data_IF_616593701174
#
_entry.id   IF_616593701174
#
_cell.length_a   1.000
_cell.length_b   1.000
_cell.length_c   1.000
_cell.angle_alpha   90.00
_cell.angle_beta   90.00
_cell.angle_gamma   90.00
#
_symmetry.space_group_name_H-M   'P 1'
#
loop_
_entity.id
_entity.type
_entity.pdbx_description
1 polymer ?
#
# COMPACT_ATOMS: atom_id res chain seq x y z
N UNK A 1 19.05 30.31 6.30
CA UNK A 1 18.02 28.96 6.07
C UNK A 1 17.70 29.30 4.79
N UNK A 2 18.78 28.07 3.67
CA UNK A 2 18.27 28.50 2.50
C UNK A 2 16.79 28.32 2.41
N UNK A 3 16.24 28.60 1.31
CA UNK A 3 14.45 29.50 0.78
C UNK A 3 13.86 27.68 0.75
N UNK A 4 12.86 27.60 1.26
CA UNK A 4 11.74 26.52 1.23
C UNK A 4 11.51 26.44 -0.68
N UNK A 5 11.82 25.54 -1.25
CA UNK A 5 11.92 25.20 -2.72
C UNK A 5 12.87 26.01 -3.48
N UNK A 6 13.66 25.34 -4.04
CA UNK A 6 13.99 25.96 -5.20
C UNK A 6 13.78 25.30 -6.53
N UNK A 7 13.06 26.13 -7.24
CA UNK A 7 12.70 26.16 -8.31
C UNK A 7 12.10 24.94 -9.14
N UNK A 8 13.79 24.45 -8.96
CA UNK A 8 14.73 23.03 -9.72
C UNK A 8 14.05 21.88 -9.64
N UNK A 9 13.72 21.90 -8.16
CA UNK A 9 13.23 20.48 -7.29
C UNK A 9 11.70 20.65 -6.77
N UNK A 10 10.68 21.47 -7.79
CA UNK A 10 9.13 21.32 -7.72
C UNK A 10 8.80 20.05 -8.14
N UNK A 11 8.61 19.21 -6.89
CA UNK A 11 8.07 17.68 -7.39
C UNK A 11 6.54 18.21 -8.51
N UNK A 12 6.56 17.14 -9.46
CA UNK A 12 5.66 17.15 -10.67
C UNK A 12 5.02 16.08 -10.84
N UNK A 13 3.82 15.66 -10.98
CA UNK A 13 3.30 14.85 -11.43
C UNK A 13 3.12 14.71 -12.75
N UNK A 14 4.40 13.57 -14.04
CA UNK A 14 4.19 13.51 -15.02
C UNK A 14 3.05 12.98 -16.10
N UNK A 15 2.79 11.98 -14.96
CA UNK A 15 1.80 11.05 -15.61
C UNK A 15 1.70 9.74 -14.87
N UNK A 16 -0.16 9.23 -15.02
CA UNK A 16 -0.74 8.40 -14.24
C UNK A 16 -2.13 8.26 -14.46
N UNK A 17 -2.31 6.37 -13.74
CA UNK A 17 -3.25 5.75 -14.27
C UNK A 17 -3.62 4.35 -13.26
N UNK A 18 -4.38 3.57 -13.46
CA UNK A 18 -5.32 2.91 -12.70
C UNK A 18 -5.46 1.62 -13.39
N UNK A 19 -6.05 0.43 -12.68
CA UNK A 19 -6.92 -0.43 -12.91
C UNK A 19 -8.18 -0.12 -12.65
N UNK A 20 -9.51 -0.76 -13.51
CA UNK A 20 -10.71 -0.53 -13.33
C UNK A 20 -10.92 -1.13 -11.37
N UNK A 21 -12.13 -0.65 -10.78
CA UNK A 21 -12.37 -1.16 -9.68
C UNK A 21 -12.66 -2.40 -9.96
N UNK A 22 -12.79 -3.56 -9.43
CA UNK A 22 -13.32 -4.94 -8.96
C UNK A 22 -14.26 -4.56 -8.00
N UNK A 23 -15.64 -5.20 -8.28
CA UNK A 23 -16.58 -5.25 -6.41
C UNK A 23 -15.62 -6.77 -6.06
N UNK A 24 -16.01 -6.56 -4.43
CA UNK A 24 -15.86 -7.96 -3.54
C UNK A 24 -15.89 -9.07 -4.60
N UNK A 25 -15.30 -10.41 -4.61
CA UNK A 25 -15.81 -11.58 -5.13
C UNK A 25 -15.57 -11.66 -6.82
N UNK A 26 -15.74 -10.06 -7.62
CA UNK A 26 -15.90 -10.19 -9.01
C UNK A 26 -14.71 -9.78 -9.66
N UNK A 27 -15.05 -8.97 -10.87
CA UNK A 27 -13.93 -9.06 -11.93
C UNK A 27 -12.43 -9.44 -11.76
N UNK A 28 -12.07 -9.10 -10.26
CA UNK A 28 -10.29 -8.89 -10.39
C UNK A 28 -10.28 -10.06 -9.08
N UNK A 29 -11.27 -11.12 -8.78
CA UNK A 29 -10.96 -11.71 -7.53
C UNK A 29 -9.53 -12.84 -7.94
N UNK A 30 -9.08 -13.46 -8.52
CA UNK A 30 -8.65 -13.66 -9.48
C UNK A 30 -7.04 -13.08 -9.49
N UNK A 31 -6.86 -12.07 -9.38
CA UNK A 31 -5.53 -11.26 -9.78
C UNK A 31 -5.66 -10.94 -8.25
N UNK A 32 -4.14 -11.71 -7.69
CA UNK A 32 -3.35 -11.27 -6.78
C UNK A 32 -3.02 -9.51 -6.39
N UNK A 33 -2.58 -9.07 -5.40
CA UNK A 33 -2.17 -7.80 -5.11
C UNK A 33 -0.96 -7.06 -5.78
N UNK A 34 -0.28 -8.35 -5.47
CA UNK A 34 1.66 -7.44 -6.12
C UNK A 34 1.35 -7.98 -7.52
N UNK A 35 0.90 -8.61 -7.99
CA UNK A 35 0.61 -8.95 -9.37
C UNK A 35 -0.46 -7.28 -10.59
N UNK A 36 -1.20 -6.95 -9.60
CA UNK A 36 -2.48 -6.45 -9.66
C UNK A 36 -1.23 -4.84 -10.18
N UNK A 37 -0.68 -4.43 -8.80
CA UNK A 37 0.67 -3.14 -8.73
C UNK A 37 1.31 -3.15 -9.61
N UNK A 38 1.71 -4.42 -10.12
CA UNK A 38 2.96 -4.78 -11.36
C UNK A 38 2.42 -4.47 -12.64
N UNK A 39 1.13 -4.96 -12.92
CA UNK A 39 0.51 -4.57 -14.05
C UNK A 39 0.47 -3.15 -14.29
N UNK A 40 0.16 -2.13 -13.54
CA UNK A 40 -0.23 -0.98 -13.59
C UNK A 40 1.59 0.05 -13.59
N UNK A 41 2.26 -0.89 -12.89
CA UNK A 41 3.71 -0.33 -13.09
C UNK A 41 4.47 -0.19 -14.38
N UNK A 42 4.17 -1.63 -14.99
CA UNK A 42 4.46 -1.80 -15.93
C UNK A 42 3.91 -1.30 -17.24
N UNK A 43 2.76 -1.17 -17.39
CA UNK A 43 1.80 0.31 -18.32
C UNK A 43 2.46 1.18 -17.89
N UNK A 44 2.49 1.74 -16.76
CA UNK A 44 3.09 3.07 -16.43
C UNK A 44 4.30 3.35 -17.17
N UNK A 45 5.02 2.48 -17.17
CA UNK A 45 6.88 2.69 -18.05
C UNK A 45 6.61 2.46 -19.26
N UNK A 46 5.77 1.54 -19.81
CA UNK A 46 5.67 0.86 -21.43
C UNK A 46 5.17 2.45 -21.95
N UNK A 47 4.13 3.08 -21.33
CA UNK A 47 3.12 4.03 -21.75
C UNK A 47 4.25 5.53 -22.03
N UNK A 48 5.05 5.60 -20.82
CA UNK A 48 5.44 7.32 -20.64
C UNK A 48 7.10 7.22 -21.75
N UNK A 49 7.72 5.63 -21.68
CA UNK A 49 9.05 5.41 -21.98
C UNK A 49 10.02 5.82 -21.64
N UNK A 50 9.94 6.09 -20.26
CA UNK A 50 11.39 6.26 -18.88
C UNK A 50 12.06 5.13 -19.36
N UNK A 51 12.95 5.44 -18.90
CA UNK A 51 14.10 4.63 -18.70
C UNK A 51 13.83 4.20 -17.31
N UNK A 52 13.59 2.95 -17.33
CA UNK A 52 13.29 2.07 -15.73
C UNK A 52 14.29 2.26 -14.84
N UNK A 53 15.78 2.17 -15.35
CA UNK A 53 17.06 2.64 -14.36
C UNK A 53 16.92 3.74 -14.19
N UNK A 54 16.16 4.53 -14.19
CA UNK A 54 16.04 6.32 -13.54
C UNK A 54 14.55 6.13 -12.54
N UNK A 55 14.27 5.09 -12.32
CA UNK A 55 13.59 5.16 -11.13
C UNK A 55 14.38 5.08 -9.81
N UNK A 56 14.15 6.29 -8.98
CA UNK A 56 14.96 6.15 -8.02
C UNK A 56 13.74 4.80 -6.34
N UNK A 57 12.84 4.84 -6.60
CA UNK A 57 11.63 4.14 -5.77
C UNK A 57 10.49 4.12 -6.07
N UNK A 58 9.95 2.67 -5.89
CA UNK A 58 8.44 2.56 -5.88
C UNK A 58 7.99 2.33 -4.28
N UNK A 59 6.90 3.58 -4.03
CA UNK A 59 6.16 3.47 -3.08
C UNK A 59 4.90 3.82 -3.22
N UNK A 60 4.45 2.35 -2.68
CA UNK A 60 3.07 2.24 -2.73
C UNK A 60 2.43 1.91 -1.44
N UNK A 61 0.94 2.55 -1.24
CA UNK A 61 0.02 2.78 0.11
C UNK A 61 -0.54 1.09 -0.08
N UNK A 62 -0.85 0.31 0.82
CA UNK A 62 -1.53 -0.93 1.14
C UNK A 62 -2.06 -1.09 2.51
N UNK A 63 -3.05 -0.78 3.22
CA UNK A 63 -3.86 -0.87 4.15
C UNK A 63 -3.58 -2.22 5.08
N UNK A 64 -3.97 -3.60 3.87
CA UNK A 64 -3.65 -4.85 4.57
C UNK A 64 -1.97 -5.40 4.75
N UNK A 65 -1.62 -5.61 3.85
CA UNK A 65 -0.47 -6.17 3.99
C UNK A 65 0.26 -7.74 4.87
N UNK A 66 -1.23 -8.23 5.14
CA UNK A 66 -1.04 -9.61 5.95
C UNK A 66 -0.92 -11.14 4.56
N UNK A 67 -1.59 -10.36 3.31
CA UNK A 67 -2.01 -11.53 2.47
C UNK A 67 -0.70 -11.48 1.30
N UNK A 68 -0.94 -11.80 -0.07
CA UNK A 68 -0.40 -11.63 -1.03
C UNK A 68 0.39 -10.32 -1.33
N UNK A 69 0.12 -9.08 -0.52
CA UNK A 69 0.39 -8.04 -0.05
C UNK A 69 1.59 -7.78 0.80
N UNK A 70 1.72 -8.70 1.75
CA UNK A 70 2.82 -9.01 2.40
C UNK A 70 4.56 -8.44 2.04
N UNK A 71 4.94 -8.50 3.38
CA UNK A 71 6.66 -8.07 3.08
C UNK A 71 6.97 -6.82 2.19
N UNK A 72 6.41 -5.87 2.54
CA UNK A 72 6.52 -4.56 1.25
C UNK A 72 6.49 -5.43 -0.31
N UNK A 73 4.67 -4.61 -0.33
CA UNK A 73 4.60 -5.17 -1.81
C UNK A 73 4.51 -3.43 -3.01
N UNK A 74 5.25 -2.55 -2.55
CA UNK A 74 6.24 -1.15 -3.25
C UNK A 74 7.58 -2.33 -4.14
N UNK A 75 8.07 -3.12 -3.07
CA UNK A 75 9.37 -3.81 -3.87
C UNK A 75 8.90 -5.05 -4.29
N UNK A 76 7.76 -5.98 -4.27
CA UNK A 76 7.65 -7.26 -4.83
C UNK A 76 7.33 -6.77 -5.91
N UNK A 77 6.25 -5.65 -5.91
CA UNK A 77 5.66 -4.81 -7.51
C UNK A 77 6.44 -4.56 -8.34
N UNK A 78 7.45 -3.96 -7.68
CA UNK A 78 8.48 -3.50 -8.80
C UNK A 78 9.38 -4.46 -9.62
N UNK A 79 9.47 -5.60 -8.71
CA UNK A 79 10.46 -6.75 -9.37
C UNK A 79 9.58 -7.13 -10.43
N UNK A 80 8.23 -7.66 -9.86
CA UNK A 80 7.21 -8.23 -10.56
C UNK A 80 7.10 -7.48 -11.63
N UNK A 81 6.85 -5.96 -12.04
CA UNK A 81 6.50 -4.99 -13.05
C UNK A 81 8.14 -5.10 -13.95
N UNK A 82 9.02 -6.00 -13.88
CA UNK A 82 10.53 -5.67 -14.87
C UNK A 82 11.52 -4.52 -14.22
N UNK A 83 11.01 -4.15 -13.46
CA UNK A 83 11.72 -2.79 -13.14
C UNK A 83 13.66 -3.42 -12.81
N UNK A 84 14.70 -2.80 -12.69
CA UNK A 84 15.88 -3.49 -12.28
C UNK A 84 16.21 -3.67 -10.63
N UNK A 85 16.99 -4.39 -10.44
CA UNK A 85 16.55 -4.87 -9.25
C UNK A 85 17.44 -3.55 -8.20
N UNK A 86 18.01 -2.83 -9.06
CA UNK A 86 18.17 -1.60 -8.54
C UNK A 86 17.54 -0.59 -7.86
N UNK A 87 16.14 -0.65 -8.91
CA UNK A 87 15.16 0.72 -8.02
C UNK A 87 14.52 -0.16 -6.97
N UNK A 88 14.55 0.76 -5.70
CA UNK A 88 14.01 0.99 -4.77
C UNK A 88 12.53 0.32 -4.53
N UNK A 89 12.24 -0.04 -3.37
CA UNK A 89 10.42 0.07 -3.10
C UNK A 89 10.38 -0.06 -1.83
N UNK A 90 8.84 0.42 -1.57
CA UNK A 90 8.46 0.53 -0.10
C UNK A 90 6.76 0.22 0.17
N UNK A 91 6.97 0.09 1.20
CA UNK A 91 5.03 0.07 1.22
C UNK A 91 4.70 1.19 2.84
N UNK A 92 3.83 2.37 2.64
CA UNK A 92 3.48 2.87 3.04
C UNK A 92 2.26 2.81 3.85
N UNK A 93 1.53 2.55 5.29
CA UNK A 93 0.15 2.59 5.69
C UNK A 93 -0.24 3.86 6.29
N UNK A 94 -1.23 4.74 6.02
CA UNK A 94 -2.43 5.23 6.33
C UNK A 94 -3.84 4.85 6.08
N UNK A 95 -4.07 3.40 6.44
CA UNK A 95 -5.41 3.16 5.85
C UNK A 95 -6.26 3.61 4.79
N UNK A 96 -7.15 4.02 4.67
CA UNK A 96 -7.71 4.68 3.20
C UNK A 96 -7.11 5.37 2.58
N UNK A 97 -6.20 6.64 3.46
CA UNK A 97 -5.32 7.71 3.10
C UNK A 97 -3.86 7.03 2.31
N UNK A 98 -3.53 5.62 2.40
CA UNK A 98 -2.23 5.30 1.95
C UNK A 98 -1.57 5.42 0.54
N UNK A 99 -2.46 5.23 -0.06
CA UNK A 99 -2.04 6.04 -1.48
C UNK A 99 -1.99 7.27 -2.04
N UNK A 100 -2.52 8.05 -1.22
CA UNK A 100 -1.87 9.38 -0.96
C UNK A 100 -1.05 10.09 -0.42
N UNK A 101 -0.50 9.06 0.85
CA UNK A 101 0.13 9.34 1.80
C UNK A 101 1.86 9.11 0.46
N UNK A 102 1.34 8.04 -0.15
CA UNK A 102 2.80 7.43 -1.01
C UNK A 102 3.47 8.55 -2.13
N UNK A 103 2.31 9.52 -2.53
CA UNK A 103 2.40 10.67 -3.22
C UNK A 103 2.93 11.58 -2.94
N UNK A 104 2.54 12.09 -1.28
CA UNK A 104 2.94 13.06 -0.62
C UNK A 104 4.42 12.66 -0.33
N UNK A 105 4.59 11.15 -0.25
CA UNK A 105 6.31 10.78 0.04
C UNK A 105 7.16 11.37 -0.64
N UNK A 106 6.92 11.12 -1.79
CA UNK A 106 7.85 11.15 -3.16
C UNK A 106 7.96 12.63 -3.47
N UNK A 107 6.72 13.39 -3.44
CA UNK A 107 6.89 14.63 -3.42
C UNK A 107 7.63 15.21 -2.32
N UNK A 108 8.13 14.88 -1.18
CA UNK A 108 8.98 14.87 0.14
C UNK A 108 10.66 15.15 -0.68
N UNK A 109 10.35 13.67 -0.95
CA UNK A 109 11.66 13.11 -1.68
C UNK A 109 12.67 13.91 -2.67
N UNK A 110 11.41 14.06 -3.78
CA UNK A 110 12.19 15.25 -4.77
C UNK A 110 12.34 16.45 -4.39
N UNK A 111 11.64 16.97 -3.30
CA UNK A 111 11.71 18.51 -2.99
C UNK A 111 12.91 18.90 -1.82
N UNK A 112 13.44 17.54 -1.58
CA UNK A 112 14.64 17.58 -0.09
C UNK A 112 15.87 17.14 -1.32
N UNK A 113 15.83 16.59 -2.46
CA UNK A 113 16.90 15.85 -3.23
C UNK A 113 17.09 14.89 -3.06
N UNK A 114 16.61 13.56 -2.17
CA UNK A 114 16.86 12.43 -2.00
C UNK A 114 16.50 11.57 -2.97
N UNK A 115 15.54 11.89 -4.62
CA UNK A 115 15.53 11.47 -5.81
C UNK A 115 15.15 12.29 -6.45
N UNK A 116 15.35 11.76 -7.95
CA UNK A 116 14.66 12.67 -8.90
C UNK A 116 13.25 11.85 -9.73
N UNK A 117 12.92 10.59 -9.58
CA UNK A 117 11.88 10.05 -10.22
C UNK A 117 11.56 8.81 -9.54
N UNK A 118 9.93 8.70 -9.32
CA UNK A 118 9.70 8.09 -8.20
C UNK A 118 7.86 7.12 -8.90
N UNK A 119 7.71 6.18 -8.43
CA UNK A 119 6.59 5.82 -8.95
C UNK A 119 5.82 5.78 -7.50
N UNK A 120 4.57 6.12 -7.13
CA UNK A 120 3.87 6.60 -6.64
C UNK A 120 2.56 6.07 -6.45
N UNK A 121 1.79 5.54 -5.63
CA UNK A 121 0.23 4.62 -5.89
C UNK A 121 -0.22 4.35 -4.63
N UNK A 122 -1.15 3.15 -4.64
CA UNK A 122 -1.14 2.26 -3.74
C UNK A 122 -2.47 1.18 -4.35
N UNK A 123 -2.16 -0.10 -3.75
CA UNK A 123 -2.65 -1.17 -4.31
C UNK A 123 -4.00 -1.93 -2.66
N UNK A 124 -4.48 -2.44 -3.09
CA UNK A 124 -5.69 -3.20 -2.36
C UNK A 124 -6.34 -4.17 -3.17
N UNK A 125 -6.79 -5.56 -2.41
CA UNK A 125 -7.11 -6.95 -2.38
C UNK A 125 -7.94 -7.12 -1.44
N UNK A 126 -9.17 -6.46 -1.13
CA UNK A 126 -10.16 -6.60 0.03
C UNK A 126 -10.52 -8.31 -0.55
N UNK A 127 -10.94 -8.51 -1.57
CA UNK A 127 -11.63 -10.09 -2.25
C UNK A 127 -10.50 -11.50 -1.56
N UNK A 128 -9.08 -10.80 -1.67
CA UNK A 128 -7.67 -11.63 -1.52
C UNK A 128 -7.23 -11.46 0.00
N UNK A 129 -7.96 -10.54 0.83
CA UNK A 129 -7.38 -10.32 2.20
C UNK A 129 -7.19 -11.79 2.98
N UNK A 130 -6.60 -11.88 3.61
CA UNK A 130 -6.67 -13.19 4.16
C UNK A 130 -7.18 -13.09 5.56
N UNK A 131 -7.64 -14.73 6.45
CA UNK A 131 -7.75 -15.13 7.56
C UNK A 131 -6.33 -14.66 8.54
N UNK A 132 -6.10 -13.93 9.51
CA UNK A 132 -5.43 -14.10 10.64
C UNK A 132 -5.39 -14.62 12.04
N UNK A 133 -4.26 -15.36 13.10
CA UNK A 133 -4.74 -15.74 14.18
C UNK A 133 -3.24 -15.22 14.87
N UNK A 134 -3.85 -14.96 16.35
CA UNK A 134 -2.58 -14.99 17.13
C UNK A 134 -1.77 -16.17 17.36
N UNK A 135 -0.81 -16.09 17.97
CA UNK A 135 0.21 -16.71 18.35
C UNK A 135 -0.42 -17.56 19.63
N UNK A 136 -0.33 -18.72 19.56
CA UNK A 136 -0.31 -19.49 21.24
C UNK A 136 0.41 -18.49 21.88
N UNK A 137 -0.11 -18.60 23.20
CA UNK A 137 0.52 -17.94 24.42
C UNK A 137 1.09 -18.83 25.49
N UNK A 138 0.71 -20.13 25.05
CA UNK A 138 0.94 -21.51 25.94
C UNK A 138 1.53 -22.60 24.85
N UNK A 139 2.71 -23.73 25.55
CA UNK A 139 2.40 -24.54 24.79
C UNK A 139 1.16 -25.55 25.09
N UNK A 140 0.80 -25.97 23.99
CA UNK A 140 -0.53 -26.88 23.94
C UNK A 140 -1.88 -26.47 24.51
N UNK A 141 -2.28 -25.24 23.80
CA UNK A 141 -3.20 -24.33 24.22
C UNK A 141 -4.94 -25.25 24.52
N UNK A 142 -5.38 -25.08 25.25
CA UNK A 142 -6.87 -25.57 25.27
C UNK A 142 -7.55 -24.61 24.89
N UNK A 143 -9.36 -24.91 24.50
CA UNK A 143 -10.65 -23.93 24.16
C UNK A 143 -10.17 -23.16 22.47
N UNK A 144 -11.11 -22.63 22.29
CA UNK A 144 -11.18 -22.50 20.82
C UNK A 144 -10.53 -20.90 20.83
N UNK A 145 -10.14 -21.00 19.58
CA UNK A 145 -9.23 -20.01 18.58
C UNK A 145 -10.14 -19.12 17.61
N UNK A 146 -9.71 -18.09 17.97
CA UNK A 146 -10.10 -17.31 16.46
C UNK A 146 -9.59 -16.80 15.53
N UNK A 147 -10.33 -16.76 14.30
CA UNK A 147 -9.69 -16.32 12.97
C UNK A 147 -10.30 -14.97 13.14
N UNK A 148 -9.47 -14.26 12.42
CA UNK A 148 -9.82 -12.64 12.26
C UNK A 148 -9.99 -12.34 10.82
N UNK A 149 -10.95 -12.22 9.97
CA UNK A 149 -10.93 -11.32 8.24
C UNK A 149 -10.19 -10.27 8.34
N UNK A 150 -9.33 -10.08 7.74
CA UNK A 150 -8.71 -8.98 7.54
C UNK A 150 -9.14 -8.14 6.42
N UNK A 151 -10.64 -8.73 5.73
CA UNK A 151 -11.08 -8.07 4.39
C UNK A 151 -11.40 -6.05 5.04
N UNK A 152 -11.74 -6.25 6.10
CA UNK A 152 -12.11 -4.78 6.48
C UNK A 152 -12.26 -4.61 7.93
N UNK A 153 -12.05 -3.70 8.96
CA UNK A 153 -12.62 -3.12 10.15
C UNK A 153 -11.44 -3.60 11.52
N UNK A 154 -12.00 -3.54 12.24
CA UNK A 154 -11.05 -3.98 13.80
C UNK A 154 -10.77 -5.32 13.82
N UNK A 155 -10.13 -5.78 14.44
CA UNK A 155 -9.45 -7.29 14.68
C UNK A 155 -8.46 -6.86 15.75
N UNK A 156 -8.01 -7.59 16.43
CA UNK A 156 -6.93 -7.51 17.64
C UNK A 156 -6.66 -6.49 18.73
N UNK A 157 -8.23 -6.09 18.74
CA UNK A 157 -8.81 -4.62 19.53
C UNK A 157 -7.88 -4.84 21.09
N UNK A 158 -7.27 -3.92 21.67
CA UNK A 158 -6.59 -3.79 22.42
C UNK A 158 -7.45 -2.90 23.17
N UNK A 159 -8.21 -3.59 24.68
CA UNK A 159 -8.80 -3.60 25.87
C UNK A 159 -8.62 -2.01 26.23
N UNK A 160 -7.57 -1.40 26.27
CA UNK A 160 -7.46 -0.37 26.77
C UNK A 160 -7.45 0.71 25.64
N UNK A 161 -7.85 0.89 24.11
CA UNK A 161 -7.70 1.45 23.42
C UNK A 161 -9.86 1.83 23.20
N UNK A 162 -9.92 0.26 23.35
CA UNK A 162 -11.53 -0.04 23.65
C UNK A 162 -12.32 0.95 24.32
N UNK A 163 -11.64 1.10 26.07
CA UNK A 163 -11.95 1.23 27.10
C UNK A 163 -11.88 3.28 26.77
N UNK A 164 -10.76 3.37 26.09
CA UNK A 164 -10.91 4.99 25.54
C UNK A 164 -11.40 5.54 24.61
N UNK A 165 -11.88 4.57 23.32
CA UNK A 165 -12.24 4.88 22.18
C UNK A 165 -13.46 4.27 21.87
N UNK A 166 -14.72 3.85 22.00
CA UNK A 166 -15.33 2.90 21.48
C UNK A 166 -14.90 2.60 19.87
N UNK A 167 -14.43 1.26 19.99
CA UNK A 167 -14.35 0.71 17.82
C UNK A 167 -15.21 0.88 17.32
N UNK A 168 -15.83 1.75 16.89
CA UNK A 168 -16.63 2.04 15.90
C UNK A 168 -16.57 1.57 14.69
N UNK A 169 -17.49 0.41 14.01
CA UNK A 169 -17.09 0.56 12.46
C UNK A 169 -17.18 1.71 11.66
N UNK A 170 -16.85 1.56 10.58
CA UNK A 170 -16.51 2.52 9.58
C UNK A 170 -17.97 3.39 9.40
N UNK A 171 -19.01 2.36 9.28
CA UNK A 171 -20.57 2.63 8.87
C UNK A 171 -21.37 3.07 10.25
N UNK A 172 -20.85 3.02 11.52
CA UNK A 172 -21.41 3.51 12.46
C UNK A 172 -20.45 5.16 13.01
N UNK A 173 -19.42 5.48 12.29
CA UNK A 173 -18.98 6.72 12.22
C UNK A 173 -19.58 7.39 11.92
N UNK A 174 -19.99 6.97 10.12
CA UNK A 174 -20.86 8.12 9.02
C UNK A 174 -22.11 8.49 9.45
N UNK A 175 -22.80 7.21 10.45
CA UNK A 175 -24.13 7.53 10.98
C UNK A 175 -23.82 8.66 11.95
N UNK A 176 -22.93 8.73 12.76
CA UNK A 176 -22.72 9.61 14.36
C UNK A 176 -22.35 11.33 13.65
#
# INVERSE_FOLDING_TARGET
MSSVTDPARAPVIVDGMRTPFGRYGGALKDVRPDDLAAHVIRALVDRTGIDPASIDDVILGAANQAGEDNRNVGRMAALLAGLPIGVAGQTVNRLCGSGLQAVVAAAHAIAYGDGEVFVAGGVESMTRAPFVTLKSSAAFPRGEQTMYDTTMGWRFTNPRLADAYDPYSMGETAEN
#
